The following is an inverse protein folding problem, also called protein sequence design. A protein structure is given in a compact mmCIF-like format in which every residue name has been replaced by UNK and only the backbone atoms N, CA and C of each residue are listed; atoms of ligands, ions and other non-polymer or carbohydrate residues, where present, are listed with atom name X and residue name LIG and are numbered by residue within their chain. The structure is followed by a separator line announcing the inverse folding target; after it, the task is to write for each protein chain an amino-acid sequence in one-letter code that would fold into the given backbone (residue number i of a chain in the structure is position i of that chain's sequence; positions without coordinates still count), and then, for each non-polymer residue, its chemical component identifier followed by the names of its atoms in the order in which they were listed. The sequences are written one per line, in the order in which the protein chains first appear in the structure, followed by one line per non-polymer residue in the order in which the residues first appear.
data_IF_324968203537
#
_entry.id   IF_324968203537
#
_cell.length_a   1.000
_cell.length_b   1.000
_cell.length_c   1.000
_cell.angle_alpha   90.00
_cell.angle_beta   90.00
_cell.angle_gamma   90.00
#
_symmetry.space_group_name_H-M   'P 1'
#
loop_
_entity.id
_entity.type
_entity.pdbx_description
1 polymer ?
#
# COMPACT_ATOMS: atom_id res chain seq x y z
N UNK A 1 27.49 -2.31 10.02
CA UNK A 1 28.04 -2.80 11.20
C UNK A 1 27.48 -4.24 10.59
N UNK A 2 28.19 -5.22 10.47
CA UNK A 2 28.15 -6.47 10.28
C UNK A 2 27.77 -7.35 11.39
N UNK A 3 26.70 -7.57 11.69
CA UNK A 3 26.06 -8.43 13.10
C UNK A 3 26.61 -9.96 12.05
N UNK A 4 27.90 -9.96 12.47
CA UNK A 4 28.37 -11.79 12.85
C UNK A 4 26.65 -12.64 13.30
N UNK A 5 26.18 -13.03 12.15
CA UNK A 5 25.33 -14.25 12.79
C UNK A 5 25.97 -15.22 13.31
N UNK A 6 26.42 -15.57 14.47
CA UNK A 6 27.45 -16.72 14.96
C UNK A 6 26.33 -17.97 14.13
N UNK A 7 27.12 -18.67 13.53
CA UNK A 7 26.20 -19.85 12.83
C UNK A 7 26.19 -21.32 14.14
N UNK A 8 24.82 -20.71 14.47
CA UNK A 8 24.88 -21.61 15.28
C UNK A 8 23.78 -22.79 14.64
N UNK A 9 24.40 -24.13 14.46
CA UNK A 9 23.80 -25.36 13.29
C UNK A 9 22.56 -25.17 13.53
N UNK A 10 22.21 -24.83 12.31
CA UNK A 10 20.66 -24.72 11.62
C UNK A 10 20.99 -26.13 10.58
N UNK A 11 20.21 -26.88 10.90
CA UNK A 11 20.44 -28.36 10.21
C UNK A 11 19.31 -28.10 9.36
N UNK A 12 19.19 -28.19 8.21
CA UNK A 12 18.77 -28.07 7.01
C UNK A 12 17.06 -28.90 7.54
N UNK A 13 16.15 -27.64 7.99
CA UNK A 13 14.36 -28.12 7.78
C UNK A 13 14.30 -28.69 6.85
N UNK A 14 13.59 -30.08 7.53
CA UNK A 14 13.25 -30.71 6.27
C UNK A 14 11.79 -30.50 5.41
N UNK A 15 11.31 -29.49 5.63
CA UNK A 15 10.45 -28.74 5.24
C UNK A 15 10.73 -27.59 5.07
N UNK A 16 10.74 -26.84 3.79
CA UNK A 16 11.12 -25.37 3.20
C UNK A 16 11.64 -25.32 2.07
N UNK A 17 12.38 -24.31 1.59
CA UNK A 17 13.04 -23.40 0.70
C UNK A 17 14.29 -23.62 1.26
N UNK A 18 15.54 -23.91 0.66
CA UNK A 18 16.80 -23.68 1.60
C UNK A 18 16.90 -22.36 1.19
N UNK A 19 18.47 -21.76 2.03
CA UNK A 19 18.77 -20.84 2.47
C UNK A 19 19.00 -19.72 0.77
N UNK A 20 19.98 -20.41 0.04
CA UNK A 20 20.16 -20.21 -0.62
C UNK A 20 19.03 -20.15 -1.83
N UNK A 21 17.97 -20.74 -2.15
CA UNK A 21 16.87 -20.12 -2.65
C UNK A 21 15.95 -19.13 -1.86
N UNK A 22 16.19 -18.77 -1.01
CA UNK A 22 15.57 -17.42 -0.42
C UNK A 22 16.41 -16.32 -0.45
N UNK A 23 17.40 -16.95 -0.72
CA UNK A 23 18.03 -15.32 -1.14
C UNK A 23 17.86 -15.45 -2.49
N UNK A 24 17.61 -15.78 -3.19
CA UNK A 24 17.68 -15.55 -4.86
C UNK A 24 16.30 -14.84 -5.14
N UNK A 25 15.06 -14.57 -4.14
CA UNK A 25 13.85 -14.01 -4.12
C UNK A 25 13.92 -12.55 -3.29
N UNK A 26 15.00 -12.22 -2.56
CA UNK A 26 14.95 -11.29 -1.62
C UNK A 26 15.29 -10.10 -2.49
N UNK A 27 14.78 -8.86 -2.66
CA UNK A 27 15.15 -7.78 -3.19
C UNK A 27 16.30 -7.23 -2.72
N UNK A 28 17.29 -6.29 -2.92
CA UNK A 28 18.18 -5.94 -3.00
C UNK A 28 17.69 -4.49 -1.42
N UNK A 29 18.42 -3.71 -0.80
CA UNK A 29 18.07 -2.84 -0.01
C UNK A 29 17.42 -1.69 -0.75
N UNK A 30 18.12 -1.54 -1.94
CA UNK A 30 17.69 -0.22 -2.52
C UNK A 30 16.14 -0.58 -2.85
N UNK A 31 15.98 -1.67 -3.39
CA UNK A 31 14.23 -2.44 -4.14
C UNK A 31 13.22 -2.24 -2.79
N UNK A 32 13.66 -2.89 -1.92
CA UNK A 32 13.17 -3.07 -1.03
C UNK A 32 12.94 -1.40 -0.25
N UNK A 33 13.81 -0.99 -0.45
CA UNK A 33 13.59 0.85 0.22
C UNK A 33 12.43 1.49 -0.82
N UNK A 34 12.47 1.19 -1.73
CA UNK A 34 11.37 1.69 -3.05
C UNK A 34 9.86 1.16 -3.06
N UNK A 35 10.02 -0.02 -2.59
CA UNK A 35 8.74 -0.83 -2.34
C UNK A 35 8.20 -0.27 -1.32
N UNK A 36 8.97 -0.18 -0.14
CA UNK A 36 7.89 0.31 1.35
C UNK A 36 7.36 1.86 0.86
N UNK A 37 8.36 2.86 -0.10
CA UNK A 37 8.31 4.22 0.43
C UNK A 37 6.57 3.76 -0.50
N UNK A 38 6.47 3.07 -2.35
CA UNK A 38 5.19 3.01 -2.64
C UNK A 38 4.18 2.70 -1.95
N UNK A 39 4.54 1.21 -1.01
CA UNK A 39 3.59 0.63 -0.05
C UNK A 39 3.01 2.03 1.07
N UNK A 40 4.27 2.71 1.54
CA UNK A 40 3.15 4.21 2.31
C UNK A 40 2.37 4.85 1.57
N UNK A 41 2.11 5.33 0.58
CA UNK A 41 1.26 5.84 -0.15
C UNK A 41 -0.54 5.27 0.08
N UNK A 42 -0.73 4.05 0.23
CA UNK A 42 -1.41 2.96 0.53
C UNK A 42 -1.95 2.62 1.61
N UNK A 43 -0.76 3.62 2.75
CA UNK A 43 -0.90 2.70 4.17
C UNK A 43 -2.34 3.48 4.75
N UNK A 44 -3.20 4.48 4.36
CA UNK A 44 -4.14 4.75 5.42
C UNK A 44 -5.39 5.00 4.39
N UNK A 45 -6.38 4.61 5.47
CA UNK A 45 -7.70 4.42 5.02
C UNK A 45 -8.12 6.10 3.97
N UNK A 46 -7.66 7.18 4.50
CA UNK A 46 -8.26 8.10 3.73
C UNK A 46 -7.63 8.51 2.11
N UNK A 47 -6.07 7.94 2.22
CA UNK A 47 -5.46 7.68 1.13
C UNK A 47 -5.55 7.14 0.03
N UNK A 48 -6.49 5.37 0.78
CA UNK A 48 -7.22 4.46 -0.11
C UNK A 48 -8.33 4.97 -1.07
N UNK A 49 -9.02 5.75 -0.01
CA UNK A 49 -10.54 6.48 -0.66
C UNK A 49 -10.23 7.42 -1.58
N UNK A 50 -9.08 7.89 -1.41
CA UNK A 50 -8.44 9.32 -2.62
C UNK A 50 -8.42 8.59 -3.85
N UNK A 51 -7.67 7.25 -3.59
CA UNK A 51 -6.83 6.63 -4.77
C UNK A 51 -7.80 6.22 -5.36
N UNK A 52 -8.83 5.86 -5.04
CA UNK A 52 -10.27 4.80 -5.48
C UNK A 52 -10.69 5.69 -6.23
N UNK A 53 -11.15 7.08 -5.96
CA UNK A 53 -11.72 7.77 -6.50
C UNK A 53 -10.77 8.75 -7.76
N UNK A 54 -9.56 8.58 -7.84
CA UNK A 54 -8.67 8.64 -9.10
C UNK A 54 -9.11 7.23 -9.92
N UNK A 55 -9.50 6.33 -9.74
CA UNK A 55 -9.20 5.01 -10.42
C UNK A 55 -9.96 5.21 -11.79
N UNK A 56 -11.20 6.19 -11.84
CA UNK A 56 -12.19 6.34 -13.04
C UNK A 56 -11.52 6.98 -13.80
N UNK A 57 -10.80 8.23 -13.41
CA UNK A 57 -9.58 9.35 -14.71
C UNK A 57 -9.28 10.49 -13.47
N UNK A 58 -9.09 11.50 -14.45
CA UNK A 58 -8.80 12.79 -14.04
C UNK A 58 -9.80 13.59 -12.82
N UNK A 59 -9.60 14.13 -11.46
CA UNK A 59 -10.30 14.49 -11.23
C UNK A 59 -9.46 15.63 -10.74
N UNK A 60 -10.66 16.98 -10.31
CA UNK A 60 -10.22 18.08 -9.54
C UNK A 60 -10.31 18.50 -8.09
N UNK A 61 -9.87 18.83 -7.74
CA UNK A 61 -9.80 19.34 -5.89
C UNK A 61 -11.19 19.10 -5.03
N UNK A 62 -11.98 20.42 -5.88
CA UNK A 62 -13.21 20.68 -5.50
C UNK A 62 -14.15 19.67 -5.27
N UNK A 63 -13.96 18.64 -6.69
CA UNK A 63 -14.37 17.37 -6.69
C UNK A 63 -14.63 16.04 -5.57
N UNK A 64 -12.91 16.32 -5.45
CA UNK A 64 -12.73 15.01 -5.05
C UNK A 64 -13.34 15.44 -3.25
N UNK A 65 -12.67 16.49 -2.83
CA UNK A 65 -13.15 17.10 -1.65
C UNK A 65 -15.03 16.54 -1.07
N UNK A 66 -15.85 17.11 -2.47
CA UNK A 66 -17.42 16.93 -2.26
C UNK A 66 -17.31 15.23 -2.37
N UNK A 67 -16.58 14.51 -3.48
CA UNK A 67 -17.16 13.37 -3.25
C UNK A 67 -16.61 12.46 -1.89
N UNK A 68 -15.27 12.69 -1.23
CA UNK A 68 -14.99 11.89 0.08
C UNK A 68 -15.49 12.60 1.39
N UNK A 69 -16.46 13.82 0.88
CA UNK A 69 -16.96 14.40 2.09
C UNK A 69 -15.38 14.94 3.29
N UNK A 70 -14.75 15.70 2.02
CA UNK A 70 -13.40 16.20 3.27
C UNK A 70 -13.43 17.66 2.74
N UNK A 71 -12.87 18.75 3.70
CA UNK A 71 -12.07 19.45 3.38
C UNK A 71 -10.90 19.44 2.14
N UNK A 72 -11.33 20.71 1.32
CA UNK A 72 -10.35 20.67 0.54
C UNK A 72 -8.98 20.64 0.62
N UNK A 73 -8.38 21.66 1.82
CA UNK A 73 -7.73 21.21 2.85
C UNK A 73 -6.78 20.08 3.07
N UNK A 74 -7.87 18.91 3.49
CA UNK A 74 -7.24 18.16 3.52
C UNK A 74 -7.18 17.37 2.37
N UNK A 75 -7.93 17.48 1.25
CA UNK A 75 -7.86 16.70 -0.18
C UNK A 75 -5.82 16.48 -0.18
N UNK A 76 -5.96 18.41 -0.29
CA UNK A 76 -4.59 19.12 -0.89
C UNK A 76 -3.39 18.47 -0.71
N UNK A 77 -3.34 18.71 0.99
CA UNK A 77 -2.74 17.95 2.07
C UNK A 77 -1.98 16.57 1.20
N UNK A 78 -3.15 15.59 0.97
CA UNK A 78 -2.97 14.43 0.81
C UNK A 78 -2.57 13.73 -0.53
N UNK A 79 -3.31 14.58 -1.69
CA UNK A 79 -2.54 14.45 -3.03
C UNK A 79 -0.85 15.28 -2.69
N UNK A 80 -0.25 16.17 -2.11
CA UNK A 80 0.42 16.63 -1.99
C UNK A 80 1.53 15.43 -1.80
N UNK A 81 1.48 14.74 -0.51
CA UNK A 81 2.24 13.77 -0.08
C UNK A 81 2.12 12.42 -1.57
N UNK A 82 1.03 11.91 -1.55
CA UNK A 82 1.13 11.27 -2.74
C UNK A 82 1.93 11.28 -4.10
N UNK A 83 1.87 13.04 -4.61
CA UNK A 83 2.38 12.95 -5.26
C UNK A 83 4.12 12.94 -5.48
N UNK A 84 4.14 13.26 -3.80
CA UNK A 84 5.78 13.24 -3.59
C UNK A 84 6.34 12.02 -3.76
N UNK A 85 5.70 10.57 -3.79
CA UNK A 85 5.68 9.54 -3.74
C UNK A 85 5.69 8.85 -5.14
N UNK A 86 5.37 9.88 -6.17
CA UNK A 86 4.85 9.25 -7.18
C UNK A 86 3.23 8.76 -7.53
N UNK A 87 2.59 8.36 -6.96
CA UNK A 87 1.48 7.93 -7.02
C UNK A 87 0.52 8.73 -7.68
N UNK A 88 0.61 9.64 -7.91
CA UNK A 88 -0.55 10.71 -8.99
C UNK A 88 0.30 11.35 -9.06
N UNK A 89 -0.11 12.34 -10.13
CA UNK A 89 0.05 13.98 -11.21
C UNK A 89 -0.88 14.31 -11.18
N UNK A 90 -0.73 15.20 -11.28
CA UNK A 90 -1.22 16.97 -11.15
C UNK A 90 -0.91 17.16 -12.93
N UNK A 91 -2.42 17.90 -13.15
CA UNK A 91 -2.19 18.99 -14.87
C UNK A 91 -3.04 20.20 -14.48
N UNK A 92 -2.68 21.55 -14.96
CA UNK A 92 -3.29 22.33 -14.83
C UNK A 92 -4.31 22.43 -16.19
N UNK A 93 -5.80 22.51 -16.30
CA UNK A 93 -6.65 22.51 -17.32
C UNK A 93 -6.96 24.05 -16.95
N UNK A 94 -7.27 25.04 -17.67
CA UNK A 94 -7.67 26.62 -17.20
C UNK A 94 -7.34 26.93 -15.60
N UNK A 95 -8.61 27.31 -14.87
CA UNK A 95 -8.61 27.51 -13.49
C UNK A 95 -8.40 26.13 -12.57
N UNK A 96 -8.66 25.22 -13.34
CA UNK A 96 -8.54 23.84 -12.48
C UNK A 96 -7.40 22.96 -12.42
N UNK A 97 -6.58 22.52 -11.00
CA UNK A 97 -5.70 21.79 -10.96
C UNK A 97 -6.70 20.13 -10.91
N UNK A 98 -6.23 19.24 -12.01
CA UNK A 98 -6.72 17.69 -12.31
C UNK A 98 -5.56 16.63 -11.74
N UNK A 99 -6.08 16.44 -10.71
CA UNK A 99 -4.90 15.15 -10.39
C UNK A 99 -5.99 13.68 -10.84
N UNK A 100 -4.51 12.54 -11.33
CA UNK A 100 -4.82 11.31 -11.83
C UNK A 100 -3.92 10.37 -11.50
N UNK A 101 -4.26 8.98 -11.37
CA UNK A 101 -3.31 8.20 -11.06
C UNK A 101 -1.77 8.38 -11.90
N UNK A 102 -0.85 8.34 -11.53
CA UNK A 102 0.77 8.50 -12.46
C UNK A 102 1.15 7.61 -13.14
N UNK A 103 0.41 6.47 -12.44
CA UNK A 103 0.63 4.64 -13.04
C UNK A 103 -0.30 3.93 -13.03
N UNK A 104 -0.80 3.44 -13.70
CA UNK A 104 -1.53 2.35 -14.29
C UNK A 104 -1.75 0.99 -13.14
N UNK A 105 -0.52 0.47 -12.94
CA UNK A 105 -0.58 -0.03 -11.48
C UNK A 105 -0.85 -0.17 -10.51
N UNK A 106 -1.25 1.35 -10.08
CA UNK A 106 -1.85 1.98 -8.78
C UNK A 106 -3.10 1.74 -8.68
N UNK A 107 -3.74 1.45 -9.88
CA UNK A 107 -5.25 0.73 -9.91
C UNK A 107 -5.17 -0.77 -9.57
N UNK A 108 -4.49 -1.30 -10.11
CA UNK A 108 -4.26 -2.45 -10.30
C UNK A 108 -3.98 -2.92 -8.50
N UNK A 109 -3.12 -2.38 -7.75
CA UNK A 109 -2.98 -2.28 -6.18
C UNK A 109 -3.78 -2.40 -5.15
N UNK A 110 -4.89 -1.51 -5.98
CA UNK A 110 -6.46 -0.85 -4.97
C UNK A 110 -6.99 -2.17 -5.28
N UNK A 111 -7.30 -3.29 -6.45
CA UNK A 111 -7.92 -3.76 -7.17
C UNK A 111 -7.64 -5.08 -6.08
N UNK A 112 -6.36 -5.54 -5.83
CA UNK A 112 -5.47 -6.39 -5.45
C UNK A 112 -5.71 -6.34 -3.78
N UNK A 113 -5.57 -4.90 -3.37
CA UNK A 113 -5.76 -5.22 -1.71
C UNK A 113 -7.20 -4.80 -1.71
N UNK A 114 -8.58 -4.87 -2.51
CA UNK A 114 -9.71 -4.99 -2.25
C UNK A 114 -10.01 -6.65 -2.36
N UNK A 115 -9.83 -7.34 -3.32
CA UNK A 115 -9.47 -8.52 -3.53
C UNK A 115 -9.24 -9.46 -2.52
N UNK A 116 -8.23 -8.91 -1.73
CA UNK A 116 -7.62 -9.93 -0.57
C UNK A 116 -8.94 -9.91 0.83
N UNK A 117 -9.89 -8.89 0.72
CA UNK A 117 -10.14 -8.77 1.62
C UNK A 117 -11.71 -9.35 1.37
N UNK A 118 -12.43 -9.24 0.27
CA UNK A 118 -13.85 -10.19 -0.28
C UNK A 118 -13.35 -10.96 -0.90
N UNK A 119 -12.29 -12.00 -1.45
CA UNK A 119 -11.90 -12.99 -1.70
C UNK A 119 -12.55 -14.19 -0.69
N UNK A 120 -12.80 -15.37 -1.20
CA UNK A 120 -12.88 -16.86 -0.48
C UNK A 120 -11.47 -17.05 0.66
N UNK A 121 -10.49 -16.52 -0.01
CA UNK A 121 -9.38 -16.53 1.24
C UNK A 121 -8.58 -15.44 1.57
N UNK A 122 -10.30 -14.76 2.32
CA UNK A 122 -9.92 -13.12 2.36
C UNK A 122 -8.89 -13.04 3.40
N UNK A 123 -8.23 -12.02 3.45
CA UNK A 123 -7.60 -11.69 4.83
C UNK A 123 -8.36 -10.86 5.74
N UNK A 124 -8.54 -11.66 7.30
CA UNK A 124 -9.22 -10.88 8.86
C UNK A 124 -8.27 -10.07 9.11
N UNK A 125 -8.76 -8.94 9.30
CA UNK A 125 -8.62 -8.05 10.66
C UNK A 125 -8.09 -8.97 11.62
N UNK A 126 -6.82 -8.65 12.87
CA UNK A 126 -7.13 -9.50 13.73
C UNK A 126 -7.61 -8.94 14.68
N UNK A 127 -8.27 -7.28 14.71
CA UNK A 127 -8.89 -6.81 15.58
C UNK A 127 -10.32 -6.74 15.09
N UNK A 128 -10.97 -7.28 14.31
CA UNK A 128 -12.25 -7.83 13.93
C UNK A 128 -12.67 -9.05 14.42
N UNK A 129 -11.22 -10.37 14.42
CA UNK A 129 -11.49 -11.40 14.78
C UNK A 129 -11.96 -11.66 16.22
N UNK A 130 -12.82 -11.04 16.77
CA UNK A 130 -13.08 -11.08 18.35
C UNK A 130 -12.69 -12.04 19.11
N UNK A 131 -12.21 -11.88 20.38
CA UNK A 131 -12.37 -12.88 21.63
C UNK A 131 -11.85 -14.37 21.60
N UNK A 132 -11.82 -15.09 20.63
CA UNK A 132 -11.83 -16.22 20.86
C UNK A 132 -10.07 -16.78 21.75
N UNK A 133 -9.76 -16.11 22.26
CA UNK A 133 -8.99 -16.41 23.37
C UNK A 133 -9.61 -17.03 24.41
N UNK A 134 -10.22 -18.28 23.85
CA UNK A 134 -10.84 -19.53 25.00
C UNK A 134 -9.05 -19.74 25.41
N UNK A 135 -9.16 -18.81 26.76
CA UNK A 135 -7.93 -18.94 27.77
C UNK A 135 -7.87 -20.50 28.11
N UNK A 136 -7.51 -21.69 27.73
CA UNK A 136 -7.36 -23.06 28.35
C UNK A 136 -6.64 -22.94 29.41
N UNK A 137 -7.30 -23.37 30.71
CA UNK A 137 -6.36 -23.25 31.82
C UNK A 137 -5.89 -24.91 31.91
#
# INVERSE_FOLDING_TARGET
MLRQYTTGSYGPHEEGPGIAEIRTHLPDDEASSRMALLASGFADPGRIRLLSALAGGAVCVGDLALALSVSQSSVSHQLRLLRSVGIVSSERRGRHIYYSLAWPGAAKVLGDLQGAIEGSERWQDPAMAGDNIQEEE
#
